data_IF_173680725268
#
_entry.id   IF_173680725268
#
_cell.length_a   1.000
_cell.length_b   1.000
_cell.length_c   1.000
_cell.angle_alpha   90.00
_cell.angle_beta   90.00
_cell.angle_gamma   90.00
#
_symmetry.space_group_name_H-M   'P 1'
#
loop_
_entity.id
_entity.type
_entity.pdbx_description
1 polymer ?
#
# COMPACT_ATOMS: atom_id res chain seq x y z
N UNK A 1 37.48 40.39 47.91
CA UNK A 1 38.64 39.62 48.32
C UNK A 1 38.52 37.86 49.01
N UNK A 2 39.48 36.90 48.61
CA UNK A 2 40.35 36.62 48.48
C UNK A 2 40.77 36.22 46.50
N UNK A 3 41.68 36.90 46.11
CA UNK A 3 42.06 35.90 44.46
C UNK A 3 42.52 34.63 44.85
N UNK A 4 42.68 33.87 44.27
CA UNK A 4 43.58 32.39 43.98
C UNK A 4 44.26 32.23 42.37
N UNK A 5 45.28 32.12 42.36
CA UNK A 5 46.13 32.24 41.58
C UNK A 5 46.19 30.50 41.36
N UNK A 6 45.76 30.46 39.73
CA UNK A 6 46.05 28.94 39.08
C UNK A 6 47.18 29.08 38.48
N UNK A 7 48.43 27.82 38.49
CA UNK A 7 49.81 27.19 38.57
C UNK A 7 49.69 26.47 36.93
N UNK A 8 50.03 26.83 35.87
CA UNK A 8 50.01 26.30 34.78
C UNK A 8 50.82 25.29 34.64
N UNK A 9 50.98 23.80 35.03
CA UNK A 9 52.36 22.54 35.05
C UNK A 9 52.35 22.74 33.32
N UNK A 10 53.36 23.22 32.78
CA UNK A 10 54.23 22.38 31.41
C UNK A 10 54.64 21.16 31.74
N UNK A 11 53.79 20.14 30.49
CA UNK A 11 54.28 19.45 30.16
C UNK A 11 55.42 18.92 29.06
N UNK A 12 56.47 18.75 29.37
CA UNK A 12 57.37 18.58 28.32
C UNK A 12 57.23 16.76 27.91
N UNK A 13 56.68 16.85 26.12
CA UNK A 13 57.31 15.98 25.49
C UNK A 13 58.09 15.55 24.60
N UNK A 14 59.09 14.57 24.79
CA UNK A 14 60.14 14.01 24.67
C UNK A 14 59.86 13.34 23.03
N UNK A 15 60.40 13.16 22.30
CA UNK A 15 60.06 12.58 21.46
C UNK A 15 60.93 11.70 20.59
N UNK A 16 60.53 10.51 20.58
CA UNK A 16 61.12 9.25 20.49
C UNK A 16 61.30 8.82 19.00
N UNK A 17 62.26 9.09 17.73
CA UNK A 17 62.57 8.45 16.82
C UNK A 17 62.75 7.19 16.66
N UNK A 18 61.66 6.29 16.23
CA UNK A 18 61.66 4.65 15.60
C UNK A 18 62.12 5.02 14.11
N UNK A 19 62.71 4.15 13.68
CA UNK A 19 63.08 3.94 12.77
C UNK A 19 62.99 2.86 11.67
N UNK A 20 62.29 2.82 10.85
CA UNK A 20 61.07 1.61 10.74
C UNK A 20 61.97 1.39 9.26
N UNK A 21 62.31 -0.02 9.62
CA UNK A 21 62.89 -0.69 8.11
C UNK A 21 61.63 -0.92 7.44
N UNK A 22 62.52 -0.74 6.27
CA UNK A 22 61.15 -1.06 5.11
C UNK A 22 61.65 -2.74 4.38
N UNK A 23 61.12 -3.21 5.01
CA UNK A 23 60.95 -4.78 4.13
C UNK A 23 60.08 -4.72 2.87
N UNK A 24 60.77 -5.04 1.93
CA UNK A 24 59.91 -5.39 0.22
C UNK A 24 59.49 -6.65 0.93
N UNK A 25 57.45 -6.94 0.69
CA UNK A 25 57.31 -7.82 0.20
C UNK A 25 56.56 -8.03 -1.16
N UNK A 26 56.71 -9.54 -1.90
CA UNK A 26 56.43 -9.96 -3.21
C UNK A 26 55.32 -9.31 -3.29
N UNK A 27 54.74 -8.77 -3.71
CA UNK A 27 53.19 -8.57 -4.11
C UNK A 27 52.06 -9.88 -4.70
N UNK A 28 51.22 -10.79 -4.30
CA UNK A 28 50.91 -11.80 -4.48
C UNK A 28 49.87 -11.43 -5.71
N UNK A 29 48.98 -12.27 -6.37
CA UNK A 29 48.18 -11.79 -7.22
C UNK A 29 47.21 -11.10 -6.59
N UNK A 30 46.42 -10.41 -6.55
CA UNK A 30 45.65 -9.58 -5.94
C UNK A 30 44.13 -10.74 -6.80
N UNK A 31 43.52 -11.34 -6.15
CA UNK A 31 42.22 -12.24 -6.50
C UNK A 31 41.41 -10.94 -6.59
N UNK A 32 40.89 -10.49 -7.90
CA UNK A 32 39.23 -9.68 -8.37
C UNK A 32 38.48 -9.85 -7.10
N UNK A 33 37.85 -9.12 -6.31
CA UNK A 33 37.06 -9.40 -5.70
C UNK A 33 35.76 -9.28 -6.75
N UNK A 34 35.17 -10.77 -6.74
CA UNK A 34 33.80 -10.90 -7.51
C UNK A 34 32.86 -9.53 -7.40
N UNK A 35 32.45 -9.17 -8.13
CA UNK A 35 31.16 -7.83 -7.69
C UNK A 35 30.13 -8.70 -7.48
N UNK A 36 30.00 -9.41 -6.38
CA UNK A 36 28.65 -10.25 -6.13
C UNK A 36 27.66 -9.20 -5.54
N UNK A 37 26.25 -8.78 -6.98
CA UNK A 37 25.23 -7.92 -6.62
C UNK A 37 24.67 -8.88 -5.69
N UNK A 38 23.91 -7.86 -4.58
CA UNK A 38 23.65 -8.69 -3.54
C UNK A 38 22.02 -8.78 -4.16
N UNK A 39 21.55 -10.44 -3.03
CA UNK A 39 20.20 -10.73 -3.71
C UNK A 39 19.40 -9.94 -3.93
N UNK A 40 18.68 -9.52 -4.82
CA UNK A 40 17.57 -8.38 -4.75
C UNK A 40 16.80 -9.15 -4.06
N UNK A 41 16.00 -8.31 -2.88
CA UNK A 41 15.16 -8.61 -2.01
C UNK A 41 14.14 -8.89 -2.53
N UNK A 42 13.08 -9.87 -2.19
CA UNK A 42 11.90 -10.62 -2.66
C UNK A 42 11.17 -9.65 -2.60
N UNK A 43 10.05 -9.56 -3.12
CA UNK A 43 8.52 -8.53 -3.23
C UNK A 43 7.92 -9.47 -2.39
N UNK A 44 6.86 -8.88 -2.33
CA UNK A 44 5.75 -9.19 -1.57
C UNK A 44 5.04 -10.27 -1.93
N UNK A 45 4.59 -10.31 -3.30
CA UNK A 45 4.58 -11.55 -3.44
C UNK A 45 5.02 -12.64 -3.83
N UNK A 46 6.77 -12.45 -3.88
CA UNK A 46 7.17 -13.55 -4.02
C UNK A 46 7.75 -13.96 -2.50
N UNK A 47 7.16 -13.64 -1.62
CA UNK A 47 7.46 -13.78 0.17
C UNK A 47 6.15 -14.36 0.49
N UNK A 48 5.33 -14.16 0.26
CA UNK A 48 3.81 -14.71 1.06
C UNK A 48 3.23 -15.64 -0.40
N UNK A 49 3.50 -15.77 -1.50
CA UNK A 49 2.93 -16.60 -2.44
C UNK A 49 1.54 -16.25 -2.40
N UNK A 50 0.41 -17.18 -2.57
CA UNK A 50 -1.09 -17.13 -2.66
C UNK A 50 -1.71 -17.04 -1.79
N UNK A 51 -2.20 -15.88 -1.54
CA UNK A 51 -3.16 -15.54 -0.23
C UNK A 51 -4.46 -16.21 0.41
N UNK A 52 -4.49 -16.67 1.34
CA UNK A 52 -5.65 -17.62 1.62
C UNK A 52 -6.28 -16.78 3.24
N UNK A 53 -7.19 -17.45 3.51
CA UNK A 53 -8.20 -17.34 4.84
C UNK A 53 -7.28 -18.44 5.83
N UNK A 54 -7.03 -18.25 7.13
CA UNK A 54 -6.60 -19.06 7.88
C UNK A 54 -7.38 -18.69 9.25
N UNK A 55 -8.04 -19.58 10.11
CA UNK A 55 -8.97 -19.21 11.15
C UNK A 55 -9.80 -17.63 10.70
N UNK A 56 -9.01 -16.44 11.81
CA UNK A 56 -9.74 -15.24 11.56
C UNK A 56 -8.55 -14.14 11.06
N UNK A 57 -7.56 -14.91 10.03
CA UNK A 57 -6.51 -13.67 9.85
C UNK A 57 -6.41 -14.30 8.24
N UNK A 58 -5.12 -13.30 7.65
CA UNK A 58 -5.00 -13.59 6.28
C UNK A 58 -3.52 -14.28 6.38
N UNK A 59 -3.51 -15.12 5.84
CA UNK A 59 -2.17 -16.14 5.92
C UNK A 59 -1.23 -16.30 4.28
N UNK A 60 -0.59 -16.22 4.21
CA UNK A 60 0.68 -16.69 3.08
C UNK A 60 0.19 -18.29 2.49
N UNK A 61 0.94 -18.51 1.34
CA UNK A 61 0.92 -20.02 1.02
C UNK A 61 1.56 -21.21 1.87
N UNK A 62 2.73 -20.09 2.76
CA UNK A 62 3.14 -21.38 3.65
C UNK A 62 2.00 -20.95 5.54
N UNK A 63 1.05 -20.48 5.37
CA UNK A 63 -0.36 -20.56 6.68
C UNK A 63 0.97 -19.97 7.81
N UNK A 64 2.09 -18.56 7.35
CA UNK A 64 1.85 -17.54 8.06
C UNK A 64 1.26 -16.01 8.39
N UNK A 65 0.94 -15.85 9.32
CA UNK A 65 -0.23 -14.40 9.42
C UNK A 65 0.31 -13.37 8.42
N UNK A 66 -0.10 -12.79 7.73
CA UNK A 66 0.50 -11.84 6.48
C UNK A 66 -0.67 -10.34 7.07
N UNK A 67 0.31 -9.23 7.16
CA UNK A 67 -0.02 -7.79 7.25
C UNK A 67 0.31 -7.32 6.37
N UNK A 68 -0.41 -7.01 5.26
CA UNK A 68 -0.34 -6.08 4.13
C UNK A 68 -0.56 -4.43 4.43
N UNK A 69 0.38 -4.48 3.94
CA UNK A 69 0.51 -2.67 4.41
C UNK A 69 0.46 -1.59 3.05
N UNK A 70 -0.31 -0.49 2.63
CA UNK A 70 -0.30 -0.04 1.33
C UNK A 70 -1.40 0.86 1.33
N UNK A 71 -1.54 1.46 -0.16
CA UNK A 71 -1.85 2.67 -0.38
C UNK A 71 -3.47 2.38 -1.57
N UNK A 72 -4.00 2.81 -1.11
CA UNK A 72 -5.60 3.38 -1.79
C UNK A 72 -5.53 4.27 -2.87
N UNK A 73 -5.72 3.92 -4.42
CA UNK A 73 -6.00 5.09 -5.33
C UNK A 73 -7.21 5.94 -4.70
N UNK A 74 -7.27 7.32 -4.89
CA UNK A 74 -8.61 7.78 -5.18
C UNK A 74 -9.40 7.39 -5.92
N UNK A 75 -10.54 7.81 -6.37
CA UNK A 75 -11.60 7.29 -7.50
C UNK A 75 -10.76 7.45 -8.32
N UNK A 76 -10.58 6.39 -9.60
CA UNK A 76 -9.44 6.50 -10.73
C UNK A 76 -9.94 7.35 -11.72
N UNK A 77 -11.28 8.06 -11.48
CA UNK A 77 -11.41 9.02 -12.66
C UNK A 77 -11.05 10.54 -11.90
N UNK A 78 -10.15 10.95 -10.64
CA UNK A 78 -10.36 11.61 -10.52
C UNK A 78 -9.01 12.22 -10.19
N UNK A 79 -7.85 11.46 -10.01
CA UNK A 79 -6.33 11.53 -10.39
C UNK A 79 -5.61 10.72 -11.07
N UNK A 80 -6.18 10.57 -12.33
CA UNK A 80 -4.89 9.80 -13.05
C UNK A 80 -3.91 9.82 -13.23
N UNK A 81 -2.93 10.83 -13.19
CA UNK A 81 -1.98 11.84 -13.12
C UNK A 81 -1.13 11.19 -12.22
N UNK A 82 -1.81 10.65 -10.97
CA UNK A 82 -1.28 9.83 -9.58
C UNK A 82 -0.94 8.69 -10.10
N UNK A 83 -1.46 7.35 -10.99
CA UNK A 83 -1.82 6.74 -11.09
C UNK A 83 -0.80 5.57 -12.52
N UNK A 84 0.37 6.54 -12.17
CA UNK A 84 1.66 6.38 -13.44
C UNK A 84 2.41 5.12 -12.65
N UNK A 85 3.65 4.56 -13.72
CA UNK A 85 4.26 3.88 -13.30
C UNK A 85 5.14 4.13 -12.48
N UNK A 86 5.51 5.62 -12.54
CA UNK A 86 6.44 5.61 -11.48
C UNK A 86 5.99 6.00 -10.25
N UNK A 87 4.25 6.53 -9.84
CA UNK A 87 4.02 6.46 -8.27
C UNK A 87 3.99 5.25 -8.19
N UNK A 88 3.57 4.23 -8.99
CA UNK A 88 3.72 3.10 -8.18
C UNK A 88 4.97 2.48 -8.25
N UNK A 89 6.09 2.95 -8.79
CA UNK A 89 7.50 2.30 -8.48
C UNK A 89 8.01 2.98 -7.23
N UNK A 90 7.63 4.11 -6.77
CA UNK A 90 7.56 4.85 -5.63
C UNK A 90 7.01 4.15 -4.63
N UNK A 91 5.68 4.06 -4.73
CA UNK A 91 4.79 3.09 -3.74
C UNK A 91 5.03 1.41 -3.38
N UNK A 92 5.92 0.86 -4.65
CA UNK A 92 6.36 -0.03 -4.39
C UNK A 92 7.73 -0.36 -3.89
N UNK A 93 8.68 0.06 -4.27
CA UNK A 93 10.37 0.49 -4.05
C UNK A 93 10.53 0.99 -2.95
N UNK A 94 9.77 2.49 -3.09
CA UNK A 94 10.39 3.01 -1.73
C UNK A 94 9.88 3.32 -0.73
N UNK A 95 8.51 3.08 -0.38
CA UNK A 95 7.41 3.49 0.44
C UNK A 95 7.68 1.36 0.97
N UNK A 96 7.73 0.99 0.03
CA UNK A 96 8.07 -1.28 0.05
C UNK A 96 6.60 -1.17 0.61
N UNK A 97 5.64 -1.10 -0.35
CA UNK A 97 3.76 -1.19 -0.13
C UNK A 97 3.99 -2.42 -0.89
N UNK A 98 2.89 -3.60 0.31
CA UNK A 98 2.70 -4.85 -0.30
C UNK A 98 1.76 -5.10 -0.79
N UNK A 99 0.84 -4.13 -0.87
CA UNK A 99 -0.91 -4.02 -1.80
C UNK A 99 -1.02 -2.68 -2.40
N UNK A 100 -1.62 -2.41 -3.29
CA UNK A 100 -2.38 -1.39 -3.74
C UNK A 100 -4.16 -1.88 -4.29
N UNK A 101 -4.92 -0.82 -3.32
CA UNK A 101 -6.56 -1.10 -3.51
C UNK A 101 -6.45 0.30 -4.62
N UNK A 102 -7.79 -0.51 -5.95
CA UNK A 102 -7.39 0.33 -6.99
C UNK A 102 -9.03 0.43 -6.95
N UNK A 103 -9.62 1.70 -6.68
CA UNK A 103 -11.29 2.12 -6.31
C UNK A 103 -12.16 2.34 -7.28
N UNK A 104 -12.28 1.39 -8.22
CA UNK A 104 -13.30 1.50 -9.31
C UNK A 104 -14.84 1.68 -9.23
N UNK A 105 -15.04 3.54 -9.06
CA UNK A 105 -16.29 3.81 -8.62
C UNK A 105 -17.09 3.27 -9.39
N UNK A 106 -18.30 3.02 -8.73
CA UNK A 106 -19.63 2.59 -9.56
C UNK A 106 -20.27 3.53 -10.60
N UNK A 107 -20.51 4.96 -9.69
CA UNK A 107 -21.19 5.74 -10.37
C UNK A 107 -20.27 7.34 -10.08
N UNK A 108 -20.61 8.14 -10.03
CA UNK A 108 -19.71 9.25 -9.83
C UNK A 108 -18.68 9.66 -10.97
N UNK A 109 -19.31 9.62 -11.69
CA UNK A 109 -18.64 9.95 -13.29
C UNK A 109 -17.46 9.24 -13.72
N UNK A 110 -17.99 7.41 -13.04
CA UNK A 110 -17.01 6.58 -13.48
C UNK A 110 -17.61 5.08 -14.39
N UNK A 111 -17.35 3.97 -13.68
CA UNK A 111 -17.83 3.15 -14.54
C UNK A 111 -19.10 3.00 -15.44
N UNK A 112 -20.63 3.56 -14.64
CA UNK A 112 -21.61 3.37 -15.22
C UNK A 112 -21.33 4.22 -16.33
N UNK A 113 -20.71 5.36 -16.43
CA UNK A 113 -20.64 6.06 -17.70
C UNK A 113 -19.96 5.80 -18.74
N UNK A 114 -18.85 4.76 -18.59
CA UNK A 114 -18.23 4.38 -19.53
C UNK A 114 -17.39 2.91 -18.95
N UNK A 115 -18.35 1.68 -18.78
CA UNK A 115 -17.60 0.59 -18.23
C UNK A 115 -16.65 0.06 -19.07
N UNK A 116 -16.46 0.10 -19.65
CA UNK A 116 -15.11 -0.49 -20.98
C UNK A 116 -13.63 0.32 -20.31
N UNK A 117 -13.79 1.92 -20.70
CA UNK A 117 -12.93 2.39 -19.95
C UNK A 117 -12.79 1.97 -18.49
N UNK A 118 -13.60 1.97 -17.61
CA UNK A 118 -13.11 1.51 -16.29
C UNK A 118 -12.53 0.40 -15.82
N UNK A 119 -13.20 -0.69 -16.72
CA UNK A 119 -12.70 -1.99 -17.00
C UNK A 119 -11.40 -2.19 -17.02
N UNK A 120 -11.05 -1.38 -18.17
CA UNK A 120 -9.73 -1.40 -19.05
C UNK A 120 -8.73 -0.35 -18.08
N UNK A 121 -8.84 0.47 -17.04
CA UNK A 121 -8.07 0.97 -16.11
C UNK A 121 -7.69 0.13 -15.13
N UNK A 122 -8.54 -0.37 -14.64
CA UNK A 122 -8.43 -1.45 -13.33
C UNK A 122 -7.66 -2.26 -13.64
N UNK A 123 -8.10 -2.51 -14.74
CA UNK A 123 -7.17 -3.93 -15.04
C UNK A 123 -5.75 -3.75 -15.57
N UNK A 124 -5.66 -2.67 -16.05
CA UNK A 124 -4.30 -1.79 -16.01
C UNK A 124 -3.46 -1.53 -14.96
N UNK A 125 -4.17 -1.13 -13.96
CA UNK A 125 -3.88 -0.89 -12.32
C UNK A 125 -3.39 -2.30 -12.23
N UNK A 126 -3.94 -3.33 -11.92
CA UNK A 126 -3.63 -4.58 -11.64
C UNK A 126 -2.48 -5.16 -12.13
N UNK A 127 -2.17 -4.85 -13.65
CA UNK A 127 -1.39 -5.08 -14.46
C UNK A 127 0.45 -4.47 -13.96
N UNK A 128 -0.18 -3.71 -13.69
CA UNK A 128 1.53 -2.61 -12.83
C UNK A 128 1.80 -2.85 -11.76
N UNK A 129 0.57 -3.09 -10.99
CA UNK A 129 0.64 -3.69 -9.59
C UNK A 129 1.67 -4.96 -9.62
N UNK A 130 1.23 -5.83 -10.32
CA UNK A 130 1.36 -7.42 -10.42
C UNK A 130 3.15 -7.24 -10.62
N UNK A 131 3.43 -6.71 -11.74
CA UNK A 131 4.87 -6.41 -12.90
C UNK A 131 5.60 -5.80 -11.09
N UNK A 132 5.21 -5.00 -10.05
CA UNK A 132 5.92 -4.86 -9.30
C UNK A 132 5.94 -5.83 -7.84
N UNK A 133 5.40 -6.76 -7.96
CA UNK A 133 5.56 -7.69 -6.71
C UNK A 133 4.24 -7.51 -6.00
N UNK A 134 3.59 -6.35 -5.90
CA UNK A 134 2.15 -6.43 -5.03
C UNK A 134 1.32 -7.00 -4.78
N UNK A 135 0.33 -7.25 -3.86
CA UNK A 135 -1.01 -7.74 -4.16
C UNK A 135 -2.34 -6.77 -4.44
N UNK A 136 -3.36 -6.62 -5.20
CA UNK A 136 -4.25 -5.84 -5.50
C UNK A 136 -5.35 -6.11 -4.87
N UNK A 137 -5.96 -5.05 -4.17
CA UNK A 137 -7.33 -5.00 -4.12
C UNK A 137 -8.44 -4.51 -4.96
N UNK A 138 -8.80 -4.98 -6.05
CA UNK A 138 -9.80 -4.40 -7.18
C UNK A 138 -10.61 -4.60 -6.04
N UNK A 139 -11.39 -2.94 -6.16
CA UNK A 139 -12.79 -2.96 -5.04
C UNK A 139 -13.54 -1.94 -6.05
N UNK A 140 -14.24 -2.52 -5.84
CA UNK A 140 -16.15 -1.90 -6.31
C UNK A 140 -16.49 -1.08 -5.87
N UNK A 141 -16.46 0.18 -6.06
CA UNK A 141 -16.51 1.36 -5.21
C UNK A 141 -17.68 2.07 -4.89
N UNK A 142 -19.30 1.81 -4.09
CA UNK A 142 -20.15 1.76 -4.03
C UNK A 142 -20.21 3.06 -2.31
N UNK A 143 -20.55 4.49 -3.17
CA UNK A 143 -20.97 4.98 -1.84
C UNK A 143 -22.69 4.75 -1.09
N UNK A 144 -22.99 6.01 -2.26
CA UNK A 144 -24.18 6.11 -2.84
C UNK A 144 -25.13 5.62 -3.75
N UNK A 145 -26.34 5.16 -3.92
CA UNK A 145 -26.85 4.75 -2.47
C UNK A 145 -26.39 3.30 -1.99
N UNK A 146 -26.52 3.30 -0.25
CA UNK A 146 -25.72 2.52 0.18
C UNK A 146 -26.28 1.07 0.29
N UNK A 147 -26.89 0.07 -0.79
CA UNK A 147 -27.35 -0.47 -1.12
C UNK A 147 -27.01 -0.89 -2.29
N UNK A 148 -25.65 -2.34 -2.31
CA UNK A 148 -24.71 -2.40 -3.14
C UNK A 148 -25.40 -3.50 -4.69
N UNK A 149 -27.30 -3.57 -4.03
CA UNK A 149 -27.54 -4.61 -5.18
C UNK A 149 -28.21 -2.87 -6.77
N UNK A 150 -28.03 -2.18 -6.18
CA UNK A 150 -28.28 -0.96 -6.94
C UNK A 150 -27.77 -0.78 -8.10
N UNK A 151 -26.67 -1.53 -8.02
CA UNK A 151 -25.68 -1.28 -9.34
C UNK A 151 -25.27 -3.29 -9.64
N UNK A 152 -26.05 -3.95 -8.72
CA UNK A 152 -25.65 -5.09 -8.99
C UNK A 152 -25.12 -5.76 -10.61
N UNK A 153 -25.97 -5.77 -11.73
CA UNK A 153 -25.51 -6.27 -12.56
C UNK A 153 -24.20 -5.56 -13.47
N UNK A 154 -24.07 -3.89 -12.92
CA UNK A 154 -22.49 -3.88 -13.40
C UNK A 154 -21.33 -3.80 -12.63
N UNK A 155 -21.62 -4.69 -11.55
CA UNK A 155 -20.86 -5.52 -10.58
C UNK A 155 -20.42 -6.57 -10.58
N UNK A 156 -21.52 -7.48 -11.86
CA UNK A 156 -21.57 -8.80 -12.22
C UNK A 156 -20.04 -8.73 -13.16
N UNK A 157 -20.58 -7.69 -14.32
CA UNK A 157 -19.90 -7.49 -15.45
C UNK A 157 -18.75 -7.36 -15.23
N UNK A 158 -18.45 -6.32 -14.27
CA UNK A 158 -17.39 -5.48 -13.86
C UNK A 158 -16.26 -6.76 -13.59
N UNK A 159 -16.89 -8.02 -12.41
CA UNK A 159 -15.77 -8.68 -11.96
C UNK A 159 -15.58 -9.75 -12.64
N UNK A 160 -16.69 -10.19 -13.80
CA UNK A 160 -16.88 -11.09 -14.37
C UNK A 160 -15.50 -10.78 -15.67
N UNK A 161 -15.32 -9.56 -16.00
CA UNK A 161 -14.19 -9.37 -16.94
C UNK A 161 -13.00 -9.07 -16.08
N UNK A 162 -13.03 -9.10 -14.96
CA UNK A 162 -11.55 -8.61 -14.12
C UNK A 162 -11.22 -10.09 -13.72
N UNK A 163 -12.31 -10.85 -13.43
CA UNK A 163 -11.55 -12.13 -12.68
C UNK A 163 -11.05 -13.19 -13.97
N UNK A 164 -12.05 -13.19 -15.16
CA UNK A 164 -11.38 -13.64 -16.49
C UNK A 164 -9.90 -13.47 -16.69
N UNK A 165 -9.62 -12.05 -16.83
CA UNK A 165 -8.92 -11.47 -17.46
C UNK A 165 -7.43 -11.54 -16.44
N UNK A 166 -7.46 -11.79 -15.19
CA UNK A 166 -6.46 -12.15 -14.12
C UNK A 166 -6.44 -13.44 -13.50
N UNK A 167 -7.12 -14.60 -13.86
CA UNK A 167 -7.46 -15.29 -13.24
C UNK A 167 -6.14 -16.76 -13.08
N UNK A 168 -5.19 -15.99 -13.64
CA UNK A 168 -3.78 -17.03 -13.38
C UNK A 168 -3.19 -15.99 -12.94
N UNK A 169 -3.66 -15.25 -12.06
CA UNK A 169 -3.12 -13.97 -11.01
C UNK A 169 -3.46 -14.82 -9.64
N UNK A 170 -2.13 -14.95 -8.62
CA UNK A 170 -2.23 -15.57 -7.16
C UNK A 170 -2.11 -14.00 -6.24
N UNK A 171 -2.14 -12.71 -6.92
CA UNK A 171 -2.17 -11.75 -6.21
C UNK A 171 -2.99 -10.34 -5.95
N UNK A 172 -3.78 -11.33 -6.70
CA UNK A 172 -5.78 -10.57 -7.17
C UNK A 172 -6.81 -10.84 -5.52
N UNK A 173 -6.69 -9.89 -5.04
CA UNK A 173 -7.94 -9.55 -4.25
C UNK A 173 -9.50 -8.85 -4.40
N UNK A 174 -10.40 -9.28 -4.19
CA UNK A 174 -11.35 -8.86 -5.08
C UNK A 174 -12.26 -8.13 -3.46
N UNK A 175 -12.41 -6.74 -3.76
CA UNK A 175 -13.12 -5.93 -2.91
C UNK A 175 -14.99 -6.12 -3.42
N UNK A 176 -15.62 -6.24 -3.09
CA UNK A 176 -17.66 -6.43 -4.08
C UNK A 176 -18.04 -5.40 -3.87
N UNK A 177 -17.87 -4.63 -2.49
CA UNK A 177 -18.55 -3.14 -2.31
C UNK A 177 -17.72 -2.66 -1.56
N UNK A 178 -17.70 -1.60 -1.18
CA UNK A 178 -16.84 -0.63 -0.23
C UNK A 178 -17.28 -0.22 0.89
N UNK A 179 -18.46 0.53 0.66
CA UNK A 179 -19.22 1.00 2.16
C UNK A 179 -20.65 1.05 1.94
N UNK A 180 -21.31 -0.21 1.87
CA UNK A 180 -22.75 -0.58 2.72
C UNK A 180 -23.03 0.22 3.52
N UNK A 181 -24.31 1.08 3.17
CA UNK A 181 -25.03 1.59 4.57
C UNK A 181 -26.39 2.13 4.25
N UNK A 182 -27.29 2.30 5.40
CA UNK A 182 -28.56 1.94 5.32
C UNK A 182 -29.51 0.42 5.15
N UNK A 183 -28.68 -0.23 4.84
CA UNK A 183 -28.81 -1.94 4.85
C UNK A 183 -28.74 -2.87 5.97
N UNK A 184 -29.20 -3.71 6.22
CA UNK A 184 -29.06 -4.60 6.85
C UNK A 184 -27.91 -5.79 6.49
N UNK A 185 -27.27 -6.63 7.43
CA UNK A 185 -26.41 -7.71 7.50
C UNK A 185 -27.18 -8.72 6.01
N UNK A 186 -28.01 -8.75 6.60
CA UNK A 186 -28.77 -9.87 5.41
C UNK A 186 -28.79 -9.89 4.02
N UNK A 187 -29.18 -8.27 3.65
CA UNK A 187 -28.95 -7.23 2.58
C UNK A 187 -27.81 -7.78 1.79
N UNK A 188 -26.32 -7.31 2.90
CA UNK A 188 -25.41 -7.62 2.20
C UNK A 188 -24.63 -8.84 1.65
N UNK A 189 -25.06 -10.05 2.82
CA UNK A 189 -24.94 -11.45 2.16
C UNK A 189 -25.42 -11.56 1.41
N UNK A 190 -27.31 -11.55 1.26
CA UNK A 190 -27.35 -11.83 -0.49
C UNK A 190 -27.10 -11.06 -1.48
N UNK A 191 -26.31 -10.01 -2.03
CA UNK A 191 -25.51 -9.08 -2.59
C UNK A 191 -23.85 -10.37 -2.88
N UNK A 192 -23.51 -10.56 -1.39
CA UNK A 192 -22.35 -11.21 -1.96
C UNK A 192 -22.71 -12.97 -2.43
N UNK A 193 -23.43 -13.35 -2.10
CA UNK A 193 -24.49 -14.93 -2.78
C UNK A 193 -24.45 -14.42 -4.49
N UNK A 194 -24.46 -13.30 -4.33
CA UNK A 194 -24.66 -12.83 -5.97
C UNK A 194 -23.22 -12.60 -6.86
N UNK A 195 -22.56 -12.00 -6.33
CA UNK A 195 -21.07 -11.72 -6.54
C UNK A 195 -20.37 -12.74 -6.77
N UNK A 196 -20.24 -13.40 -5.68
CA UNK A 196 -19.24 -14.33 -5.28
C UNK A 196 -19.07 -15.26 -6.48
N UNK A 197 -20.07 -16.52 -6.63
CA UNK A 197 -19.87 -17.41 -8.01
C UNK A 197 -19.14 -16.54 -9.13
N UNK A 198 -19.68 -15.42 -9.63
CA UNK A 198 -19.22 -14.57 -10.37
C UNK A 198 -17.30 -14.84 -10.52
N UNK A 199 -17.18 -14.05 -9.29
CA UNK A 199 -15.51 -14.40 -9.24
C UNK A 199 -15.23 -16.06 -9.20
N UNK A 200 -15.56 -16.71 -8.03
CA UNK A 200 -15.24 -18.03 -7.70
C UNK A 200 -15.37 -18.79 -9.42
N UNK A 201 -15.74 -18.50 -10.32
CA UNK A 201 -15.95 -19.61 -11.38
C UNK A 201 -14.99 -19.54 -12.21
N UNK A 202 -14.29 -18.37 -12.08
CA UNK A 202 -12.79 -17.64 -13.00
C UNK A 202 -11.17 -17.94 -11.75
N UNK A 203 -11.56 -17.46 -10.68
CA UNK A 203 -10.82 -17.09 -9.45
C UNK A 203 -10.77 -17.95 -8.43
N UNK A 204 -10.76 -19.47 -8.42
CA UNK A 204 -11.88 -20.14 -7.36
C UNK A 204 -11.03 -19.75 -5.74
N UNK A 205 -9.77 -19.79 -5.87
CA UNK A 205 -8.73 -19.29 -4.81
C UNK A 205 -8.46 -18.17 -3.91
N UNK A 206 -9.18 -17.38 -4.82
CA UNK A 206 -8.75 -15.24 -4.89
C UNK A 206 -9.62 -15.40 -3.19
N UNK A 207 -8.94 -14.49 -2.37
CA UNK A 207 -9.42 -13.69 -1.60
C UNK A 207 -10.38 -13.22 -1.85
N UNK A 208 -12.07 -12.62 -1.49
CA UNK A 208 -12.83 -11.89 -1.17
C UNK A 208 -13.04 -11.53 -0.59
N UNK A 209 -13.14 -9.54 -0.27
CA UNK A 209 -13.40 -9.61 0.87
C UNK A 209 -15.07 -8.53 0.96
N UNK A 210 -15.92 -8.96 1.92
CA UNK A 210 -17.47 -8.48 1.83
C UNK A 210 -17.21 -7.33 3.27
N UNK A 211 -17.95 -6.58 3.17
CA UNK A 211 -17.73 -5.53 3.73
C UNK A 211 -18.60 -5.94 4.66
N UNK A 212 -18.61 -5.16 6.04
CA UNK A 212 -19.86 -5.12 6.64
C UNK A 212 -21.18 -3.89 6.67
N UNK A 213 -22.10 -3.75 7.12
CA UNK A 213 -22.93 -3.17 7.56
C UNK A 213 -22.30 -1.20 8.07
N UNK A 214 -23.16 -0.43 7.56
CA UNK A 214 -22.35 0.80 8.62
C UNK A 214 -21.25 1.45 8.16
N UNK A 215 -20.90 1.37 6.75
CA UNK A 215 -19.65 1.96 6.02
C UNK A 215 -18.62 1.45 6.28
N UNK A 216 -18.42 -0.17 6.37
CA UNK A 216 -17.87 -1.11 7.05
C UNK A 216 -16.77 -0.76 7.78
N UNK A 217 -17.45 -0.34 8.79
CA UNK A 217 -17.03 0.07 10.10
C UNK A 217 -16.78 -1.33 11.00
N UNK A 218 -17.27 -1.76 10.79
CA UNK A 218 -17.21 -3.38 11.29
C UNK A 218 -16.83 -4.51 10.97
N UNK A 219 -15.52 -4.29 10.39
CA UNK A 219 -14.81 -5.11 10.07
C UNK A 219 -13.48 -5.41 9.68
N UNK A 220 -12.54 -5.81 9.88
CA UNK A 220 -11.18 -6.31 10.15
C UNK A 220 -10.27 -5.99 8.93
N UNK A 221 -10.49 -5.62 8.04
CA UNK A 221 -9.73 -5.72 7.18
C UNK A 221 -9.90 -3.98 6.83
N UNK A 222 -9.27 -3.26 6.43
CA UNK A 222 -9.48 -1.83 6.60
C UNK A 222 -8.50 -1.39 6.06
N UNK A 223 -9.51 -1.65 4.25
CA UNK A 223 -9.35 -1.30 3.44
C UNK A 223 -9.36 0.34 2.99
N UNK A 224 -9.76 1.24 3.94
CA UNK A 224 -9.79 2.13 3.58
C UNK A 224 -9.21 2.81 5.19
N UNK A 225 -8.55 3.63 5.11
CA UNK A 225 -8.27 4.80 6.68
C UNK A 225 -7.59 5.95 6.12
N UNK A 226 -7.47 6.82 6.92
CA UNK A 226 -6.82 8.40 6.97
C UNK A 226 -6.06 8.49 7.72
N UNK A 227 -5.04 9.70 7.90
CA UNK A 227 -4.74 10.58 9.23
C UNK A 227 -5.41 11.52 9.21
N UNK A 228 -6.57 12.41 8.09
CA UNK A 228 -7.17 13.01 8.27
C UNK A 228 -8.47 12.87 8.78
N UNK A 229 -9.03 13.38 8.95
CA UNK A 229 -10.60 13.63 9.34
C UNK A 229 -11.60 13.37 8.16
N UNK A 230 -12.67 12.75 7.91
CA UNK A 230 -13.35 12.31 6.72
C UNK A 230 -13.44 13.24 5.84
N UNK A 231 -13.89 14.82 6.56
CA UNK A 231 -13.97 15.63 5.56
C UNK A 231 -12.46 16.79 4.67
N UNK A 232 -11.48 15.56 5.32
CA UNK A 232 -10.27 15.74 4.63
C UNK A 232 -9.61 17.33 5.51
N UNK A 233 -9.83 17.82 6.21
CA UNK A 233 -9.50 18.85 7.37
C UNK A 233 -9.06 18.44 8.48
N UNK A 234 -7.86 19.05 8.88
CA UNK A 234 -7.41 18.92 9.95
C UNK A 234 -6.27 16.94 10.27
N UNK A 235 -5.79 16.83 10.93
CA UNK A 235 -4.63 15.49 11.08
C UNK A 235 -4.71 15.24 13.01
N UNK A 236 -5.08 13.91 13.14
CA UNK A 236 -4.83 13.69 13.87
C UNK A 236 -3.35 12.06 14.21
N UNK A 237 -2.50 12.77 13.91
CA UNK A 237 -1.35 11.63 13.91
C UNK A 237 -1.05 10.77 15.04
N UNK A 238 -1.33 11.41 16.52
CA UNK A 238 -1.63 10.17 17.83
C UNK A 238 -2.49 9.26 17.91
N UNK A 239 -3.43 9.70 17.29
CA UNK A 239 -4.69 8.77 17.38
C UNK A 239 -4.47 7.71 15.93
N UNK A 240 -4.13 8.27 15.16
CA UNK A 240 -3.68 7.19 13.55
C UNK A 240 -2.68 6.46 14.21
N UNK A 241 -1.72 7.25 15.08
CA UNK A 241 0.03 5.93 15.44
C UNK A 241 -0.72 5.00 16.30
N UNK A 242 -1.94 5.25 17.00
CA UNK A 242 -2.59 4.26 18.01
C UNK A 242 -3.17 3.10 17.31
N UNK A 243 -4.13 3.33 16.08
CA UNK A 243 -5.02 2.49 14.88
C UNK A 243 -3.82 1.97 14.02
N UNK A 244 -2.86 2.42 13.71
CA UNK A 244 -1.10 1.64 13.47
C UNK A 244 -0.89 0.52 14.13
N UNK A 245 -0.83 0.76 15.12
CA UNK A 245 -0.17 0.16 16.45
C UNK A 245 -0.98 -1.62 16.59
N UNK A 246 -2.51 -0.95 16.73
CA UNK A 246 -3.40 -1.91 17.21
C UNK A 246 -3.21 -2.89 15.43
N UNK A 247 -3.64 -2.35 14.64
CA UNK A 247 -3.34 -3.52 12.94
C UNK A 247 -2.59 -3.56 12.90
N UNK A 248 -0.76 -3.38 13.30
CA UNK A 248 0.28 -4.60 13.83
C UNK A 248 0.22 -4.95 14.68
N UNK A 249 -0.52 -5.03 15.73
CA UNK A 249 -0.33 -6.12 16.88
C UNK A 249 -1.24 -7.20 16.57
N UNK A 250 -2.49 -7.14 15.97
CA UNK A 250 -3.42 -7.89 15.46
C UNK A 250 -3.52 -8.34 13.83
N UNK A 251 -2.06 -8.05 13.05
CA UNK A 251 -1.89 -8.48 11.86
C UNK A 251 -3.05 -8.10 10.84
N UNK A 252 -3.76 -6.91 11.45
CA UNK A 252 -4.50 -6.53 10.25
C UNK A 252 -4.21 -5.59 9.14
N UNK A 253 -4.27 -6.13 7.55
CA UNK A 253 -4.05 -5.41 6.69
C UNK A 253 -4.39 -4.45 6.50
N UNK A 254 -3.81 -3.21 5.74
CA UNK A 254 -4.32 -1.91 5.57
C UNK A 254 -3.86 -1.33 4.20
N UNK A 255 -4.88 -0.22 3.65
CA UNK A 255 -4.60 0.63 2.50
C UNK A 255 -5.09 1.97 3.29
N UNK A 256 -3.81 3.08 2.99
CA UNK A 256 -4.33 4.65 3.21
C UNK A 256 -4.94 5.02 2.18
N UNK A 257 -5.91 5.94 2.72
CA UNK A 257 -6.71 6.82 1.53
C UNK A 257 -5.65 8.08 1.48
N UNK A 258 -5.13 9.18 0.26
CA UNK A 258 -5.73 8.36 -1.03
C UNK A 258 -4.00 8.75 -1.86
N UNK A 259 -3.65 7.94 -2.59
CA UNK A 259 -2.94 8.48 -3.88
C UNK A 259 -3.37 9.58 -4.85
N UNK A 260 -3.78 11.00 -4.11
CA UNK A 260 -3.79 12.19 -4.97
C UNK A 260 -2.88 13.18 -4.41
N UNK A 261 -2.92 14.14 -5.09
CA UNK A 261 -2.21 15.40 -5.37
C UNK A 261 -2.91 16.72 -4.65
N UNK A 262 -4.31 16.49 -5.00
CA UNK A 262 -4.96 17.83 -4.79
C UNK A 262 -6.37 17.37 -3.35
N UNK A 263 -6.47 16.70 -2.43
CA UNK A 263 -7.67 16.47 -1.57
C UNK A 263 -7.53 16.35 -0.18
N UNK A 264 -7.38 17.97 0.03
CA UNK A 264 -6.84 18.31 1.58
C UNK A 264 -5.50 17.49 2.24
N UNK A 265 -6.14 17.46 3.07
CA UNK A 265 -5.03 16.51 4.10
C UNK A 265 -5.26 15.18 3.98
N UNK A 266 -6.18 15.05 3.03
CA UNK A 266 -6.69 13.71 2.60
C UNK A 266 -5.01 12.66 1.74
N UNK A 267 -4.53 13.86 0.66
CA UNK A 267 -3.57 13.59 -0.54
C UNK A 267 -2.26 13.20 0.11
N UNK A 268 -1.56 12.07 -0.17
CA UNK A 268 -0.45 11.87 0.20
C UNK A 268 0.97 12.38 -0.77
N UNK A 269 0.65 13.03 -1.68
CA UNK A 269 1.62 14.15 -2.72
C UNK A 269 1.00 15.38 -2.14
N UNK A 270 1.94 16.62 -2.48
CA UNK A 270 1.73 17.90 -2.95
C UNK A 270 0.76 18.26 -3.83
N UNK A 271 0.60 19.43 -3.66
CA UNK A 271 -0.84 19.38 -4.53
C UNK A 271 0.50 19.83 -6.38
N UNK A 272 -0.06 19.15 -7.20
CA UNK A 272 0.17 19.02 -8.52
C UNK A 272 1.64 18.41 -8.57
N UNK A 273 2.04 17.58 -7.65
CA UNK A 273 3.05 16.82 -7.68
C UNK A 273 3.35 15.64 -8.69
N UNK A 274 1.78 15.39 -8.59
CA UNK A 274 1.55 13.93 -9.91
C UNK A 274 1.42 14.48 -10.81
N UNK A 275 1.50 15.82 -11.14
CA UNK A 275 1.84 16.18 -13.09
C UNK A 275 3.40 16.85 -12.97
N UNK A 276 4.38 16.52 -11.99
CA UNK A 276 5.44 16.51 -12.76
C UNK A 276 6.45 15.21 -13.06
N UNK A 277 5.29 14.27 -12.63
CA UNK A 277 6.10 12.73 -12.60
C UNK A 277 6.60 12.38 -11.74
N UNK A 278 6.97 13.10 -11.10
CA UNK A 278 8.29 12.74 -9.74
C UNK A 278 7.70 12.44 -8.31
N UNK A 279 7.81 11.41 -8.03
CA UNK A 279 7.46 10.61 -7.07
C UNK A 279 8.31 11.11 -5.53
N UNK A 280 9.64 11.24 -5.43
CA UNK A 280 10.53 11.06 -4.67
C UNK A 280 9.94 12.03 -2.55
N UNK A 281 10.56 11.88 -2.47
CA UNK A 281 10.46 12.76 -0.79
C UNK A 281 9.62 13.79 -0.79
N UNK A 282 10.58 15.00 -1.89
CA UNK A 282 10.46 16.09 -2.36
C UNK A 282 8.95 16.87 -2.65
N UNK A 283 7.89 15.53 -2.80
CA UNK A 283 7.07 15.51 -3.66
C UNK A 283 5.60 15.24 -2.55
N UNK A 284 6.06 14.55 -1.79
CA UNK A 284 5.01 13.96 -0.41
C UNK A 284 4.30 14.98 0.50
N UNK A 285 3.67 15.17 0.71
CA UNK A 285 2.78 15.98 1.91
C UNK A 285 3.19 15.52 3.49
N UNK A 286 3.07 16.52 4.10
CA UNK A 286 2.84 15.74 5.70
C UNK A 286 2.74 14.69 5.83
N UNK A 287 1.29 14.29 5.32
CA UNK A 287 0.63 13.05 5.58
C UNK A 287 1.78 11.85 5.10
N UNK A 288 1.83 12.04 3.48
CA UNK A 288 2.31 11.83 2.82
C UNK A 288 3.52 11.06 3.33
N UNK A 289 4.68 11.67 3.97
CA UNK A 289 6.18 11.55 4.52
C UNK A 289 5.12 9.98 5.53
N UNK A 290 4.48 10.77 6.56
CA UNK A 290 4.32 9.94 7.85
C UNK A 290 3.56 8.31 7.12
N UNK A 291 2.58 8.21 6.17
CA UNK A 291 1.72 7.29 5.97
C UNK A 291 3.66 6.30 5.13
N UNK A 292 4.28 6.91 4.25
CA UNK A 292 5.20 6.19 3.74
C UNK A 292 5.64 5.26 4.74
N UNK A 293 6.50 6.18 5.93
CA UNK A 293 7.31 5.69 6.87
C UNK A 293 6.39 4.71 7.86
N UNK A 294 5.04 4.11 8.06
CA UNK A 294 4.92 3.04 8.42
C UNK A 294 4.35 2.65 7.69
N UNK A 295 4.25 2.49 6.17
CA UNK A 295 3.97 1.34 4.97
C UNK A 295 5.61 0.62 5.71
N UNK A 296 7.13 1.51 5.38
CA UNK A 296 8.24 0.69 5.42
C UNK A 296 8.19 0.02 6.77
N UNK A 297 7.73 0.12 7.72
CA UNK A 297 7.75 -0.53 9.09
C UNK A 297 8.76 0.03 10.08
#
# INVERSE_FOLDING_TARGET
>A
MPSTHSRTRRVAWTSLVLAAAVGFLPAGPAHAAGSGTAPKAKTPVQTYGKLHVCGTQLCGESDQPVQLRGMSTHGTQWYPQCLTGAALDAVARDWKASVLRVSTYAREGAYRADPKKYTELASKLVDMASARGMYVIVDWHTIHPGDPHEDLDNARAFFKAIAEKHKNKNNVIYEIANEPHGVSWSTIKDYAAKIMPVIRSRAPGSVVLVPTRGWATLGAXVTEWAVASWNGWGTDYPMAQKFVDLMAKKKIGWTNWSLSDNHKDLSVFKKGACSTGKFGTDALSPNGVWVRDRIRG
#
